data_IF_283418907905
#
_entry.id   IF_283418907905
#
_cell.length_a   1.000
_cell.length_b   1.000
_cell.length_c   1.000
_cell.angle_alpha   90.00
_cell.angle_beta   90.00
_cell.angle_gamma   90.00
#
_symmetry.space_group_name_H-M   'P 1'
#
loop_
_entity.id
_entity.type
_entity.pdbx_description
1 polymer ?
#
# COMPACT_ATOMS: atom_id res chain seq x y z
N UNK A 1 -0.33 -5.90 1.35
CA UNK A 1 -0.53 -4.46 2.71
C UNK A 1 -0.32 -5.73 3.72
N UNK A 2 0.47 -5.39 5.26
CA UNK A 2 0.59 -6.06 6.16
C UNK A 2 0.53 -5.00 7.32
N UNK A 3 0.27 -5.16 8.33
CA UNK A 3 0.25 -4.40 9.64
C UNK A 3 1.97 -4.74 10.23
N UNK A 4 2.78 -5.56 9.82
CA UNK A 4 4.23 -5.61 10.19
C UNK A 4 4.77 -4.79 9.38
N UNK A 5 4.97 -3.57 10.38
CA UNK A 5 6.09 -2.66 9.45
C UNK A 5 7.47 -2.10 10.37
N UNK A 6 7.54 -2.82 10.79
CA UNK A 6 8.98 -2.71 11.84
C UNK A 6 10.34 -2.61 10.41
N UNK A 7 9.91 -3.34 9.15
CA UNK A 7 10.91 -2.78 8.00
C UNK A 7 10.29 -2.65 7.17
N UNK A 8 10.47 -1.22 6.29
CA UNK A 8 9.80 -0.70 5.34
C UNK A 8 10.95 -1.44 3.64
N UNK A 9 10.61 -1.90 2.86
CA UNK A 9 11.95 -2.19 1.98
C UNK A 9 11.53 -0.66 1.04
N UNK A 10 12.67 -0.06 0.25
CA UNK A 10 12.18 0.72 -1.21
C UNK A 10 11.26 -0.03 -1.99
N UNK A 11 10.76 -1.00 -2.28
CA UNK A 11 9.82 -1.53 -2.67
C UNK A 11 8.51 -2.03 -1.89
N UNK A 12 8.87 -1.14 -0.87
CA UNK A 12 7.92 -0.99 -0.11
C UNK A 12 7.08 0.56 0.47
N UNK A 13 5.83 0.86 0.58
CA UNK A 13 5.55 2.33 0.86
C UNK A 13 5.08 1.82 2.44
N UNK A 14 5.39 2.88 3.33
CA UNK A 14 4.59 2.99 4.57
C UNK A 14 3.17 3.68 4.25
N UNK A 15 2.12 3.34 5.52
CA UNK A 15 0.80 3.66 5.71
C UNK A 15 0.61 4.25 7.34
N UNK A 16 0.02 5.56 6.55
CA UNK A 16 -0.56 5.79 8.88
C UNK A 16 -1.45 5.75 8.76
N UNK A 17 -1.81 5.20 9.80
CA UNK A 17 -3.38 4.72 10.43
C UNK A 17 -4.49 6.06 10.12
N UNK A 18 -3.89 7.25 10.75
CA UNK A 18 -4.51 8.28 10.70
C UNK A 18 -4.94 8.99 9.41
N UNK A 19 -4.46 8.97 8.38
CA UNK A 19 -4.83 8.90 6.61
C UNK A 19 -5.10 8.50 5.95
N UNK A 20 -4.45 7.19 6.42
CA UNK A 20 -5.16 5.69 5.49
C UNK A 20 -6.43 5.22 5.48
N UNK A 21 -7.13 5.52 6.49
CA UNK A 21 -8.57 4.84 7.28
C UNK A 21 -8.07 3.68 7.82
N UNK A 22 -7.00 2.68 8.01
CA UNK A 22 -6.45 1.72 8.43
C UNK A 22 -6.71 2.23 10.13
N UNK A 23 -6.48 1.02 10.67
CA UNK A 23 -6.78 0.84 12.14
C UNK A 23 -5.13 1.36 13.15
N UNK A 24 -3.85 0.56 12.21
CA UNK A 24 -2.86 0.70 13.08
C UNK A 24 -1.94 1.08 11.87
N UNK A 25 -0.89 1.69 12.17
CA UNK A 25 0.28 2.13 10.63
C UNK A 25 0.81 0.57 10.34
N UNK A 26 0.46 0.87 9.07
CA UNK A 26 1.00 -0.67 7.97
C UNK A 26 2.02 -0.05 6.87
N UNK A 27 1.94 -1.08 6.23
CA UNK A 27 2.88 -1.47 4.38
C UNK A 27 2.20 -1.75 3.11
N UNK A 28 2.45 -1.17 2.11
CA UNK A 28 2.14 -1.23 0.93
C UNK A 28 2.73 -2.50 0.55
N UNK A 29 3.00 -3.06 0.11
CA UNK A 29 3.78 -4.02 -0.69
C UNK A 29 3.85 -4.03 -1.87
N UNK A 30 4.57 -3.64 -2.76
CA UNK A 30 4.39 -3.59 -4.32
C UNK A 30 4.79 -4.96 -4.53
N UNK A 31 5.92 -5.30 -4.40
CA UNK A 31 6.47 -6.91 -4.23
C UNK A 31 5.29 -8.10 -4.40
N UNK A 32 3.93 -7.69 -3.87
CA UNK A 32 2.90 -8.33 -3.81
C UNK A 32 1.34 -8.10 -5.03
N UNK A 33 1.67 -7.00 -5.93
CA UNK A 33 0.59 -6.97 -6.55
C UNK A 33 0.17 -7.75 -7.18
N UNK A 34 -0.73 -7.65 -7.27
CA UNK A 34 -1.92 -8.81 -7.93
C UNK A 34 -3.25 -8.10 -8.73
N UNK A 35 -3.51 -9.10 -9.82
CA UNK A 35 -4.76 -8.23 -10.95
C UNK A 35 -5.95 -9.25 -10.00
N UNK A 36 -6.79 -8.38 -9.66
CA UNK A 36 -8.34 -9.54 -9.39
C UNK A 36 -9.41 -9.34 -9.73
N UNK A 37 -10.38 -9.75 -9.92
CA UNK A 37 -11.92 -9.78 -10.33
C UNK A 37 -12.90 -9.02 -9.45
N UNK A 38 -13.16 -8.20 -10.00
CA UNK A 38 -14.60 -7.11 -9.01
C UNK A 38 -14.97 -7.85 -7.65
N UNK A 39 -15.44 -8.94 -7.87
CA UNK A 39 -15.88 -9.60 -7.05
C UNK A 39 -15.55 -10.64 -5.76
N UNK A 40 -14.10 -9.81 -6.38
CA UNK A 40 -13.51 -10.15 -4.85
C UNK A 40 -13.44 -8.89 -4.03
N UNK A 41 -13.72 -7.57 -4.40
CA UNK A 41 -14.22 -6.43 -3.41
C UNK A 41 -14.87 -6.41 -3.17
N UNK A 42 -14.81 -6.98 -1.23
CA UNK A 42 -15.70 -7.08 -0.08
C UNK A 42 -16.52 -5.67 -0.04
N UNK A 43 -15.81 -4.00 0.59
CA UNK A 43 -15.85 -3.28 1.04
C UNK A 43 -15.46 -2.43 1.03
N UNK A 44 -15.37 -0.80 0.93
CA UNK A 44 -14.18 -0.28 1.20
C UNK A 44 -13.76 0.28 2.72
N UNK A 45 -12.61 0.39 2.48
CA UNK A 45 -12.04 0.23 4.03
C UNK A 45 -11.47 2.25 4.17
N UNK A 46 -11.01 2.78 3.26
CA UNK A 46 -10.47 3.99 3.18
C UNK A 46 -9.95 4.49 1.99
N UNK A 47 -8.83 5.63 2.43
CA UNK A 47 -8.26 6.04 0.93
C UNK A 47 -6.99 6.35 1.51
N UNK A 48 -5.84 6.28 0.91
CA UNK A 48 -3.94 6.62 1.39
C UNK A 48 -4.20 8.03 1.47
N UNK A 49 -3.79 8.83 1.96
CA UNK A 49 -3.52 10.52 1.08
C UNK A 49 -2.59 10.39 -0.09
N UNK A 50 -2.43 11.59 -0.60
CA UNK A 50 -2.16 12.17 -1.36
C UNK A 50 -0.33 11.71 -1.75
N UNK A 51 0.33 11.84 -0.73
CA UNK A 51 1.65 11.67 -0.31
C UNK A 51 1.69 9.65 -0.03
N UNK A 52 1.03 9.36 0.40
CA UNK A 52 1.08 7.92 0.44
C UNK A 52 0.77 7.18 -0.77
N UNK A 53 -0.03 7.47 -1.74
CA UNK A 53 0.13 7.17 -3.15
C UNK A 53 1.08 7.54 -4.00
N UNK A 54 2.00 9.00 -4.28
CA UNK A 54 3.25 8.81 -4.98
C UNK A 54 4.31 7.67 -4.24
N UNK A 55 4.40 7.48 -2.65
CA UNK A 55 5.42 6.87 -2.35
C UNK A 55 4.91 5.38 -3.15
N UNK A 56 3.83 4.89 -3.06
CA UNK A 56 3.32 4.23 -3.78
C UNK A 56 3.61 3.79 -5.53
N UNK A 57 3.60 4.71 -5.99
CA UNK A 57 3.84 4.98 -7.30
C UNK A 57 5.30 4.77 -7.62
N UNK A 58 6.43 5.32 -6.49
CA UNK A 58 7.60 4.98 -6.91
C UNK A 58 8.10 3.88 -6.80
N UNK A 59 7.43 3.04 -5.46
CA UNK A 59 7.64 1.98 -4.35
C UNK A 59 7.44 0.87 -6.27
N UNK A 60 6.03 0.76 -6.84
CA UNK A 60 5.68 -0.33 -8.15
C UNK A 60 6.53 0.17 -8.97
N UNK A 61 7.31 1.29 -9.50
CA UNK A 61 8.13 1.40 -10.84
C UNK A 61 9.44 1.10 -10.52
N UNK A 62 10.02 1.04 -8.81
CA UNK A 62 10.96 0.60 -8.60
C UNK A 62 10.87 -1.13 -8.41
N UNK A 63 9.86 -1.81 -8.19
CA UNK A 63 9.71 -3.47 -8.39
C UNK A 63 9.63 -3.67 -9.56
N UNK A 64 8.56 -3.15 -10.72
CA UNK A 64 8.55 -3.62 -12.32
C UNK A 64 9.57 -2.99 -13.08
N UNK A 65 10.75 -2.32 -12.65
CA UNK A 65 11.69 -1.78 -13.33
C UNK A 65 10.84 -0.65 -14.74
N UNK A 66 9.84 0.54 -13.96
CA UNK A 66 9.52 1.26 -15.06
C UNK A 66 9.94 2.88 -14.86
#
# INVERSE_FOLDING_TARGET
MTSNSDKVFPFQAFLSAPTSGLQVESKAQAEQVRSIATQRLLRRIGRVSPDELVDIDAALRLHLAL
#
